data_IF_033676580008
#
_entry.id   IF_033676580008
#
_cell.length_a   1.000
_cell.length_b   1.000
_cell.length_c   1.000
_cell.angle_alpha   90.00
_cell.angle_beta   90.00
_cell.angle_gamma   90.00
#
_symmetry.space_group_name_H-M   'P 1'
#
loop_
_entity.id
_entity.type
_entity.pdbx_description
1 polymer ?
#
# COMPACT_ATOMS: atom_id res chain seq x y z
N UNK A 1 13.18 9.36 22.77
CA UNK A 1 12.39 9.50 24.60
C UNK A 1 11.01 9.71 23.88
N UNK A 2 10.70 11.29 23.43
CA UNK A 2 9.66 11.98 23.06
C UNK A 2 8.59 11.15 22.42
N UNK A 3 9.24 10.88 21.24
CA UNK A 3 8.27 9.87 19.99
C UNK A 3 7.79 8.84 20.22
N UNK A 4 8.80 7.71 21.62
CA UNK A 4 8.56 6.13 22.18
C UNK A 4 7.75 6.89 23.48
N UNK A 5 7.58 7.79 23.98
CA UNK A 5 7.12 8.16 25.07
C UNK A 5 5.10 7.99 24.08
N UNK A 6 5.01 9.08 23.18
CA UNK A 6 4.09 9.46 22.69
C UNK A 6 3.14 8.01 21.77
N UNK A 7 4.24 7.39 21.11
CA UNK A 7 3.27 6.04 20.86
C UNK A 7 3.49 5.25 21.96
N UNK A 8 3.74 5.21 23.28
CA UNK A 8 3.30 4.08 23.94
C UNK A 8 1.86 4.64 24.72
N UNK A 9 1.99 6.12 24.57
CA UNK A 9 0.19 6.45 25.81
C UNK A 9 -0.38 6.35 24.23
N UNK A 10 -0.10 6.38 23.24
CA UNK A 10 -1.68 6.31 21.71
C UNK A 10 -1.78 4.65 22.34
N UNK A 11 -0.44 4.09 22.23
CA UNK A 11 -1.80 2.51 22.16
C UNK A 11 -1.83 1.12 23.98
N UNK A 12 -1.37 2.65 24.87
CA UNK A 12 -1.80 1.89 26.07
C UNK A 12 -2.93 3.21 27.03
N UNK A 13 -3.23 4.28 26.62
CA UNK A 13 -3.89 5.21 27.26
C UNK A 13 -5.34 5.28 26.18
N UNK A 14 -6.40 5.28 26.50
CA UNK A 14 -7.82 5.31 26.67
C UNK A 14 -8.10 6.31 26.22
N UNK A 15 -7.28 7.60 26.74
CA UNK A 15 -7.52 8.42 26.44
C UNK A 15 -7.04 9.77 25.41
N UNK A 16 -5.77 8.76 25.24
CA UNK A 16 -5.74 8.90 23.83
C UNK A 16 -5.76 8.68 22.64
N UNK A 17 -6.80 8.97 21.83
CA UNK A 17 -7.23 8.70 20.64
C UNK A 17 -6.64 9.37 19.54
N UNK A 18 -6.19 10.10 19.43
CA UNK A 18 -5.34 10.51 18.76
C UNK A 18 -3.85 10.74 18.22
N UNK A 19 -3.38 10.35 17.10
CA UNK A 19 -2.09 10.83 17.09
C UNK A 19 -1.09 11.08 16.01
N UNK A 20 -0.68 12.39 16.07
CA UNK A 20 -0.44 12.92 15.00
C UNK A 20 1.37 12.79 14.91
N UNK A 21 1.31 11.98 13.70
CA UNK A 21 2.70 11.66 12.94
C UNK A 21 3.42 12.59 11.76
N UNK A 22 4.56 12.60 11.83
CA UNK A 22 5.30 13.45 10.44
C UNK A 22 5.78 12.46 9.53
N UNK A 23 6.53 12.26 8.84
CA UNK A 23 7.66 10.84 7.92
C UNK A 23 8.10 10.58 9.02
N UNK A 24 8.99 10.87 9.99
CA UNK A 24 9.79 10.40 10.79
C UNK A 24 9.22 10.02 12.33
N UNK A 25 7.56 10.46 13.25
CA UNK A 25 7.34 9.79 13.89
C UNK A 25 6.54 8.35 13.50
N UNK A 26 6.34 8.05 12.61
CA UNK A 26 5.58 6.81 11.88
C UNK A 26 6.87 5.87 11.68
N UNK A 27 7.77 5.96 11.40
CA UNK A 27 9.05 4.73 10.76
C UNK A 27 8.97 3.91 11.73
N UNK A 28 8.99 2.87 11.24
CA UNK A 28 9.17 1.37 12.38
C UNK A 28 8.20 1.31 13.58
N UNK A 29 7.23 1.79 13.48
CA UNK A 29 6.22 1.57 14.61
C UNK A 29 4.98 0.46 14.14
N UNK A 30 4.44 0.44 15.10
CA UNK A 30 3.14 -0.95 15.16
C UNK A 30 2.45 0.69 16.08
N UNK A 31 0.90 -0.11 14.66
CA UNK A 31 -0.32 1.38 15.42
C UNK A 31 -1.72 0.38 15.38
N UNK A 32 -1.49 -0.95 15.06
CA UNK A 32 -2.32 -2.21 15.30
C UNK A 32 -3.55 -1.81 16.07
N UNK A 33 -3.82 -0.50 17.33
CA UNK A 33 -4.55 -0.37 18.04
C UNK A 33 -5.55 0.63 17.57
N UNK A 34 -4.74 1.16 16.06
CA UNK A 34 -5.57 2.02 15.94
C UNK A 34 -6.62 1.35 14.52
N UNK A 35 -7.84 2.28 14.14
CA UNK A 35 -8.91 1.26 12.88
C UNK A 35 -8.72 2.41 12.26
N UNK A 36 -8.46 3.65 12.04
CA UNK A 36 -8.26 4.60 11.20
C UNK A 36 -6.63 5.77 10.99
N UNK A 37 -6.29 5.62 9.56
CA UNK A 37 -5.65 6.54 9.17
C UNK A 37 -6.14 7.85 8.48
N UNK A 38 -5.78 8.94 9.08
CA UNK A 38 -6.06 10.55 8.11
C UNK A 38 -4.87 10.68 7.38
N UNK A 39 -4.48 10.19 5.94
CA UNK A 39 -3.76 11.23 5.60
C UNK A 39 -4.06 12.22 4.96
N UNK A 40 -3.02 13.13 5.56
CA UNK A 40 -3.36 14.74 5.98
C UNK A 40 -2.47 15.31 4.63
N UNK A 41 -1.80 14.72 4.34
CA UNK A 41 -1.15 14.88 3.03
C UNK A 41 -0.83 13.27 2.28
N UNK A 42 -0.66 13.51 1.15
CA UNK A 42 -0.81 12.38 -0.06
C UNK A 42 0.68 12.04 -0.42
N UNK A 43 1.46 10.92 0.03
CA UNK A 43 2.54 10.87 -0.67
C UNK A 43 3.12 10.74 -2.36
N UNK A 44 3.72 11.06 -2.59
CA UNK A 44 4.03 11.27 -4.27
C UNK A 44 4.61 9.49 -4.37
N UNK A 45 4.88 8.78 -3.84
CA UNK A 45 5.16 7.42 -3.89
C UNK A 45 4.55 6.24 -3.17
N UNK A 46 3.84 5.21 -4.02
CA UNK A 46 3.04 4.48 -3.35
C UNK A 46 3.30 3.66 -1.93
N UNK A 47 4.92 3.19 -2.13
CA UNK A 47 5.56 2.49 -1.24
C UNK A 47 4.94 3.01 0.19
N UNK A 48 5.63 4.52 0.13
CA UNK A 48 5.26 5.29 1.36
C UNK A 48 3.40 5.03 1.82
N UNK A 49 2.79 5.26 1.29
CA UNK A 49 1.25 4.87 1.42
C UNK A 49 1.23 3.57 2.09
N UNK A 50 1.73 2.58 1.38
CA UNK A 50 1.58 1.09 2.02
C UNK A 50 1.89 0.76 2.73
N UNK A 51 3.46 1.55 2.79
CA UNK A 51 3.75 2.03 4.60
C UNK A 51 3.22 1.93 5.89
N UNK A 52 2.32 3.50 5.53
CA UNK A 52 1.82 3.68 6.17
C UNK A 52 0.48 3.11 6.45
N UNK A 53 0.18 2.34 5.76
CA UNK A 53 -1.40 1.68 5.88
C UNK A 53 -0.84 0.43 6.99
N UNK A 54 0.11 -0.51 6.15
CA UNK A 54 0.70 -1.22 7.12
C UNK A 54 1.12 -1.55 8.36
N UNK A 55 0.87 -0.09 9.34
CA UNK A 55 1.38 -0.30 10.30
C UNK A 55 0.27 -0.35 11.54
N UNK A 56 -0.94 -0.06 10.44
CA UNK A 56 -2.36 -0.55 11.54
C UNK A 56 -2.49 -1.95 10.74
N UNK A 57 -1.94 -2.04 9.36
CA UNK A 57 -2.77 -3.54 8.63
C UNK A 57 -1.48 -4.63 8.85
N UNK A 58 -1.95 -5.30 9.93
CA UNK A 58 -1.03 -6.49 10.61
C UNK A 58 -1.43 -7.86 10.55
N UNK A 59 -0.79 -9.14 10.78
CA UNK A 59 -1.15 -10.02 11.02
C UNK A 59 -1.45 -10.39 11.96
N UNK A 60 -1.51 -10.05 13.08
CA UNK A 60 -1.73 -9.83 14.62
C UNK A 60 -2.92 -9.00 14.86
N UNK A 61 -3.43 -8.18 13.94
CA UNK A 61 -4.22 -7.54 14.11
C UNK A 61 -5.69 -8.10 15.28
N UNK A 62 -6.11 -7.09 15.57
CA UNK A 62 -7.40 -7.90 16.61
C UNK A 62 -8.32 -8.10 15.67
N UNK A 63 -9.26 -9.69 15.44
CA UNK A 63 -9.70 -10.16 14.50
C UNK A 63 -10.99 -9.89 14.78
N UNK A 64 -11.70 -8.71 15.81
CA UNK A 64 -12.88 -8.24 15.93
C UNK A 64 -12.94 -7.22 15.38
N UNK A 65 -11.54 -6.44 14.36
CA UNK A 65 -11.11 -5.05 14.21
C UNK A 65 -10.74 -5.42 12.59
N UNK A 66 -10.87 -6.40 11.87
CA UNK A 66 -10.05 -6.60 10.82
C UNK A 66 -10.07 -5.88 9.89
N UNK A 67 -10.81 -4.06 9.82
CA UNK A 67 -10.84 -3.70 8.54
C UNK A 67 -9.34 -2.45 9.13
N UNK A 68 -9.35 -1.69 8.33
CA UNK A 68 -8.06 -0.40 8.46
C UNK A 68 -9.17 0.68 7.41
N UNK A 69 -9.78 1.84 7.85
CA UNK A 69 -10.48 2.71 7.19
C UNK A 69 -9.22 3.90 6.76
N UNK A 70 -8.83 3.74 5.85
CA UNK A 70 -8.09 5.36 5.15
C UNK A 70 -8.91 6.68 4.99
N UNK A 71 -9.08 7.63 5.43
CA UNK A 71 -9.68 8.66 4.90
C UNK A 71 -8.10 9.66 4.57
N UNK A 72 -8.42 10.47 3.42
CA UNK A 72 -8.01 11.22 2.63
C UNK A 72 -8.42 12.83 2.66
N UNK A 73 -7.50 13.62 2.93
CA UNK A 73 -8.03 14.78 2.57
C UNK A 73 -7.30 15.83 1.39
N UNK A 74 -7.43 16.29 0.90
CA UNK A 74 -7.49 17.09 -0.44
C UNK A 74 -7.84 18.60 -0.80
N UNK A 75 -7.29 18.97 -1.56
CA UNK A 75 -8.27 19.95 -1.82
C UNK A 75 -8.90 20.04 -3.06
N UNK A 76 -10.12 20.10 -3.76
CA UNK A 76 -10.77 20.04 -5.06
C UNK A 76 -10.58 20.82 -6.18
N UNK A 77 -9.99 20.40 -7.39
CA UNK A 77 -9.40 21.08 -8.51
C UNK A 77 -8.23 20.93 -8.57
N UNK A 78 -6.65 20.42 -7.32
CA UNK A 78 -6.07 20.67 -7.10
C UNK A 78 -5.28 19.33 -8.13
N UNK A 79 -3.58 19.48 -8.17
CA UNK A 79 -2.90 18.86 -7.67
C UNK A 79 -2.94 17.33 -7.24
N UNK A 80 -3.26 17.81 -5.68
CA UNK A 80 -3.72 16.61 -4.94
C UNK A 80 -5.11 15.56 -5.27
N UNK A 81 -6.02 16.23 -5.41
CA UNK A 81 -7.45 15.34 -5.79
C UNK A 81 -6.81 14.43 -7.60
N UNK A 82 -5.57 15.25 -7.92
CA UNK A 82 -5.08 14.46 -9.42
C UNK A 82 -4.67 13.41 -8.65
N UNK A 83 -3.50 13.16 -8.01
CA UNK A 83 -2.76 12.15 -7.07
C UNK A 83 -3.50 11.19 -6.16
N UNK A 84 -4.56 11.65 -5.82
CA UNK A 84 -5.42 10.71 -4.86
C UNK A 84 -6.24 9.88 -6.49
N UNK A 85 -6.76 10.59 -7.19
CA UNK A 85 -7.12 9.51 -7.90
C UNK A 85 -6.37 8.57 -9.01
N UNK A 86 -5.59 9.16 -9.22
CA UNK A 86 -4.22 8.43 -9.68
C UNK A 86 -3.87 7.13 -9.01
N UNK A 87 -3.55 6.97 -7.58
CA UNK A 87 -3.34 6.39 -6.95
C UNK A 87 -4.80 5.56 -6.50
N UNK A 88 -6.23 5.90 -6.27
CA UNK A 88 -6.88 5.03 -6.07
C UNK A 88 -7.95 4.82 -7.61
N UNK A 89 -7.98 4.99 -8.29
CA UNK A 89 -8.60 4.93 -9.70
C UNK A 89 -7.36 3.99 -10.57
N UNK A 90 -6.74 4.48 -10.80
CA UNK A 90 -5.35 3.81 -11.07
C UNK A 90 -4.86 2.48 -11.06
N UNK A 91 -4.05 2.58 -9.82
CA UNK A 91 -3.29 1.49 -8.60
C UNK A 91 -3.92 1.24 -7.53
N UNK A 92 -5.29 1.27 -7.56
CA UNK A 92 -6.02 1.06 -6.36
C UNK A 92 -5.80 0.71 -5.13
N UNK A 93 -4.31 1.38 -4.67
CA UNK A 93 -3.72 1.35 -3.98
C UNK A 93 -4.25 1.03 -2.38
N UNK A 94 -5.23 1.87 -2.11
CA UNK A 94 -6.25 1.46 -1.09
C UNK A 94 -7.24 0.24 -0.72
N UNK A 95 -6.73 -0.46 -1.55
CA UNK A 95 -7.74 -1.63 -1.32
C UNK A 95 -7.05 -2.84 -2.45
N UNK A 96 -6.17 -2.40 -2.89
CA UNK A 96 -5.24 -3.67 -2.99
C UNK A 96 -4.04 -3.67 -3.09
N UNK A 97 -2.95 -4.77 -2.42
CA UNK A 97 -1.61 -4.91 -2.21
C UNK A 97 -0.83 -4.63 -3.70
N UNK A 98 0.40 -3.40 -3.40
CA UNK A 98 0.99 -3.60 -4.58
C UNK A 98 1.97 -4.61 -4.63
N UNK A 99 2.19 -5.60 -3.73
CA UNK A 99 3.04 -7.01 -3.80
C UNK A 99 3.13 -7.24 -5.38
N UNK A 100 4.47 -7.95 -5.63
CA UNK A 100 5.19 -8.17 -7.22
C UNK A 100 4.54 -6.93 -7.76
N UNK A 101 4.46 -5.78 -7.92
CA UNK A 101 4.29 -4.71 -8.87
C UNK A 101 5.61 -3.77 -8.90
N UNK A 102 6.47 -3.81 -7.78
CA UNK A 102 7.46 -3.15 -7.56
C UNK A 102 8.22 -2.90 -8.98
N UNK A 103 8.54 -3.65 -9.77
CA UNK A 103 9.07 -3.34 -11.16
C UNK A 103 8.02 -2.23 -11.93
N UNK A 104 7.46 -2.20 -11.62
CA UNK A 104 6.23 -1.03 -12.55
C UNK A 104 6.23 0.52 -11.77
N UNK A 105 6.61 0.21 -10.58
CA UNK A 105 6.39 1.42 -9.31
C UNK A 105 7.24 2.37 -9.96
N UNK A 106 8.90 2.27 -9.94
CA UNK A 106 9.84 3.30 -10.84
C UNK A 106 9.00 3.93 -12.31
N UNK A 107 8.43 3.21 -13.07
CA UNK A 107 8.06 3.69 -14.35
C UNK A 107 6.98 4.56 -14.11
N UNK A 108 5.80 4.21 -13.17
CA UNK A 108 4.76 4.88 -12.63
C UNK A 108 5.47 6.36 -11.91
N UNK A 109 6.38 6.40 -10.86
CA UNK A 109 7.20 7.55 -10.44
C UNK A 109 7.35 8.36 -11.57
N UNK A 110 7.75 7.95 -12.38
CA UNK A 110 8.44 8.33 -13.91
C UNK A 110 7.59 9.59 -14.58
N UNK A 111 6.10 8.76 -14.89
CA UNK A 111 4.95 8.94 -15.63
C UNK A 111 4.34 10.33 -14.54
N UNK A 112 4.58 10.45 -12.69
CA UNK A 112 4.17 11.23 -12.33
C UNK A 112 5.00 12.67 -12.68
N UNK A 113 5.70 12.73 -12.42
CA UNK A 113 6.75 13.16 -12.94
C UNK A 113 7.27 13.80 -14.05
N UNK A 114 6.84 13.13 -15.33
CA UNK A 114 6.64 13.72 -16.64
C UNK A 114 5.30 14.40 -16.77
N UNK A 115 4.01 13.84 -16.01
CA UNK A 115 2.55 14.35 -16.18
C UNK A 115 2.61 16.08 -15.54
N UNK A 116 3.33 16.07 -14.40
CA UNK A 116 3.82 16.98 -13.61
C UNK A 116 4.47 18.63 -14.06
N UNK A 117 5.62 17.86 -15.30
CA UNK A 117 5.96 18.62 -15.69
C UNK A 117 5.71 19.58 -17.12
N UNK A 118 4.67 18.67 -17.59
CA UNK A 118 3.95 18.40 -19.20
C UNK A 118 2.90 19.46 -18.64
N UNK A 119 2.10 19.22 -17.66
CA UNK A 119 0.80 20.16 -16.90
C UNK A 119 0.51 19.65 -15.39
N UNK A 120 0.86 20.76 -14.51
CA UNK A 120 0.52 20.44 -13.37
C UNK A 120 -0.43 20.26 -12.98
N UNK A 121 -1.30 21.13 -13.48
CA UNK A 121 -2.48 20.90 -12.87
C UNK A 121 -3.50 19.39 -13.22
N UNK A 122 -3.28 18.84 -14.97
CA UNK A 122 -4.24 17.91 -16.09
C UNK A 122 -3.81 17.00 -15.78
N UNK A 123 -2.04 17.06 -15.72
CA UNK A 123 -1.27 15.94 -16.58
C UNK A 123 -1.23 14.68 -16.05
N UNK A 124 -1.49 14.43 -14.55
CA UNK A 124 -1.64 13.47 -13.68
C UNK A 124 -3.10 12.71 -14.37
N UNK A 125 -3.92 13.77 -14.61
CA UNK A 125 -5.63 13.51 -14.41
C UNK A 125 -5.81 12.66 -16.29
N UNK A 126 -4.79 12.96 -17.14
CA UNK A 126 -4.83 12.60 -18.35
C UNK A 126 -3.66 11.25 -18.19
N UNK A 127 -3.45 11.30 -17.45
CA UNK A 127 -2.05 9.39 -17.29
C UNK A 127 -3.17 8.49 -16.64
N UNK A 128 -4.49 9.03 -15.88
CA UNK A 128 -4.98 7.56 -15.00
C UNK A 128 -5.55 6.58 -16.08
N UNK A 129 -6.32 6.98 -17.04
CA UNK A 129 -6.38 5.79 -18.18
C UNK A 129 -5.39 4.73 -18.65
N UNK A 130 -4.05 5.27 -18.95
CA UNK A 130 -3.00 4.37 -19.37
C UNK A 130 -2.53 3.78 -17.86
N UNK A 131 -2.56 4.45 -16.34
CA UNK A 131 -1.98 3.87 -15.54
C UNK A 131 -3.40 2.53 -15.25
N UNK A 132 -4.28 2.64 -15.25
CA UNK A 132 -5.23 1.65 -15.26
C UNK A 132 -5.31 0.02 -16.37
N UNK A 133 -4.75 0.77 -17.11
CA UNK A 133 -4.37 -0.39 -18.21
C UNK A 133 -3.80 -1.22 -17.65
N UNK A 134 -2.05 -0.51 -17.57
CA UNK A 134 -0.90 -0.92 -17.02
C UNK A 134 -0.76 -2.03 -15.96
N UNK A 135 -1.48 -1.14 -14.97
CA UNK A 135 -1.89 -1.85 -13.55
C UNK A 135 -2.44 -2.79 -13.95
N UNK A 136 -3.76 -3.35 -14.36
CA UNK A 136 -5.10 -4.69 -14.80
C UNK A 136 -3.89 -5.54 -15.15
N UNK A 137 -2.87 -5.24 -16.69
CA UNK A 137 -1.60 -6.35 -17.05
C UNK A 137 -1.63 -6.74 -16.89
N UNK A 138 -0.35 -5.77 -15.41
CA UNK A 138 0.64 -6.36 -14.42
C UNK A 138 -0.06 -7.83 -13.21
N UNK A 139 -1.38 -6.94 -12.71
CA UNK A 139 -1.67 -7.90 -11.80
C UNK A 139 -2.32 -8.92 -12.96
N UNK A 140 -3.15 -9.07 -13.60
CA UNK A 140 -2.91 -10.24 -14.42
C UNK A 140 -1.54 -11.30 -14.53
N UNK A 141 -0.77 -10.75 -14.56
CA UNK A 141 0.83 -11.49 -14.83
C UNK A 141 1.32 -12.12 -13.69
N UNK A 142 0.94 -11.13 -12.45
CA UNK A 142 1.77 -11.52 -10.76
C UNK A 142 0.42 -12.55 -10.76
N UNK A 143 -0.53 -12.60 -11.03
CA UNK A 143 -1.75 -13.95 -10.77
C UNK A 143 -1.60 -15.02 -11.45
N UNK A 144 -1.25 -14.94 -12.84
CA UNK A 144 -0.70 -16.14 -13.26
C UNK A 144 0.53 -16.60 -12.72
N UNK A 145 1.66 -15.75 -12.11
CA UNK A 145 2.71 -16.23 -11.41
C UNK A 145 2.26 -17.33 -10.67
N UNK A 146 1.47 -16.18 -9.50
CA UNK A 146 0.89 -17.50 -8.70
C UNK A 146 -0.04 -18.41 -8.77
N UNK A 147 -0.23 -18.23 -9.67
CA UNK A 147 -1.19 -19.72 -9.90
C UNK A 147 -0.39 -21.07 -10.56
N UNK A 148 0.73 -20.31 -11.19
CA UNK A 148 1.57 -21.61 -11.54
C UNK A 148 2.54 -21.87 -10.37
N UNK A 149 2.75 -21.09 -9.46
CA UNK A 149 4.10 -21.65 -8.21
C UNK A 149 3.07 -22.14 -7.47
N UNK A 150 1.71 -21.86 -6.94
CA UNK A 150 0.51 -22.91 -6.53
C UNK A 150 0.40 -24.19 -7.15
N UNK A 151 0.30 -24.32 -8.54
CA UNK A 151 0.37 -25.13 -9.31
C UNK A 151 1.54 -26.35 -8.97
N UNK A 152 2.44 -25.65 -9.08
CA UNK A 152 4.01 -25.85 -8.79
C UNK A 152 4.34 -26.90 -7.61
N UNK A 153 3.45 -26.32 -6.86
CA UNK A 153 3.45 -27.04 -4.95
C UNK A 153 1.98 -28.17 -5.04
N UNK A 154 1.34 -28.45 -5.99
CA UNK A 154 0.29 -29.65 -6.20
C UNK A 154 1.47 -30.85 -6.36
N UNK A 155 2.54 -30.45 -7.12
CA UNK A 155 3.02 -31.73 -7.37
C UNK A 155 3.98 -31.86 -6.41
N UNK A 156 3.30 -32.11 -5.18
CA UNK A 156 4.29 -32.78 -4.02
C UNK A 156 4.09 -34.57 -3.83
N UNK A 157 3.90 -35.16 -4.68
CA UNK A 157 4.01 -36.48 -4.79
C UNK A 157 5.67 -37.01 -5.36
N UNK A 158 5.74 -35.98 -5.98
CA UNK A 158 7.44 -36.29 -6.29
C UNK A 158 8.42 -35.96 -4.98
N UNK A 159 8.33 -35.57 -4.30
CA UNK A 159 8.92 -35.22 -3.40
C UNK A 159 8.67 -36.17 -2.25
N UNK A 160 7.79 -37.06 -1.89
CA UNK A 160 7.79 -38.14 -1.09
C UNK A 160 7.86 -39.54 -1.65
N UNK A 161 8.23 -39.41 -3.02
CA UNK A 161 8.84 -40.56 -3.85
C UNK A 161 10.05 -40.43 -3.43
N UNK A 162 11.02 -39.52 -3.62
CA UNK A 162 12.45 -39.14 -3.47
C UNK A 162 12.90 -39.42 -2.15
N UNK A 163 11.88 -39.57 -1.16
CA UNK A 163 12.09 -39.63 -0.26
C UNK A 163 12.15 -41.27 0.57
N UNK A 164 11.62 -41.90 -0.03
CA UNK A 164 11.27 -43.43 -0.31
C UNK A 164 12.15 -43.81 -0.71
N UNK A 165 13.21 -42.89 -1.81
CA UNK A 165 14.15 -44.05 -2.41
C UNK A 165 15.48 -43.39 -1.78
N UNK A 166 16.00 -43.04 -0.75
CA UNK A 166 16.98 -42.32 -0.29
C UNK A 166 16.86 -42.74 1.48
N UNK A 167 16.20 -43.49 1.68
CA UNK A 167 15.57 -44.68 2.75
C UNK A 167 15.60 -46.03 2.59
#
# INVERSE_FOLDING_TARGET
MEIELNSYRFQNDKNCRIMLCDYTGGEGRNFQCADYIVHIDLPWDASTIEQRIGRLDRLERDPSRPVVHSVLVYAQDTFEEALYRFWNEGLKIFTQSLSGMEIIMRDVDREIVSAVKENFKYGLFDRIPQIVELAKSMRSAVQKEQNYDAAAFVFRPMYTELKRLVN
#
